data_IF_775740200587
#
_entry.id   IF_775740200587
#
_cell.length_a   1.000
_cell.length_b   1.000
_cell.length_c   1.000
_cell.angle_alpha   90.00
_cell.angle_beta   90.00
_cell.angle_gamma   90.00
#
_symmetry.space_group_name_H-M   'P 1'
#
loop_
_entity.id
_entity.type
_entity.pdbx_description
1 polymer ?
#
# COMPACT_ATOMS: atom_id res chain seq x y z
N UNK A 1 11.98 -0.18 1.47
CA UNK A 1 12.71 -0.85 2.68
C UNK A 1 12.49 -1.64 3.48
N UNK A 2 11.36 -0.85 4.35
CA UNK A 2 10.36 -1.63 5.81
C UNK A 2 9.15 -2.16 5.07
N UNK A 3 8.66 -1.96 3.86
CA UNK A 3 7.94 -2.59 3.22
C UNK A 3 8.24 -4.05 2.95
N UNK A 4 9.10 -4.14 2.37
CA UNK A 4 10.07 -5.81 1.53
C UNK A 4 9.86 -6.20 3.17
N UNK A 5 10.22 -6.35 4.52
CA UNK A 5 10.86 -6.62 5.73
C UNK A 5 9.16 -6.73 6.26
N UNK A 6 8.24 -6.20 6.58
CA UNK A 6 6.67 -6.14 6.88
C UNK A 6 6.08 -7.35 5.96
N UNK A 7 6.62 -7.41 4.89
CA UNK A 7 5.81 -8.56 4.07
C UNK A 7 6.59 -9.90 3.91
N UNK A 8 8.07 -9.80 4.38
CA UNK A 8 9.10 -10.89 4.38
C UNK A 8 8.01 -12.35 5.45
N UNK A 9 7.39 -11.31 6.83
CA UNK A 9 6.51 -11.91 7.70
C UNK A 9 5.23 -12.38 7.55
N UNK A 10 5.17 -12.40 6.06
CA UNK A 10 3.69 -13.15 5.51
C UNK A 10 3.59 -13.96 4.70
N UNK A 11 1.94 -14.83 5.43
CA UNK A 11 1.69 -16.09 4.04
C UNK A 11 1.94 -16.27 3.10
N UNK A 12 1.44 -14.78 2.40
CA UNK A 12 0.62 -14.56 1.38
C UNK A 12 1.79 -13.77 0.23
N UNK A 13 2.86 -13.46 0.97
CA UNK A 13 3.46 -12.78 0.08
C UNK A 13 4.59 -13.44 -1.03
N UNK A 14 3.96 -13.42 -2.14
CA UNK A 14 4.60 -14.37 -3.45
C UNK A 14 6.20 -14.05 -3.99
N UNK A 15 6.56 -14.95 -4.55
CA UNK A 15 7.95 -15.42 -4.42
C UNK A 15 8.10 -13.85 -5.67
N UNK A 16 7.65 -13.65 -6.50
CA UNK A 16 7.91 -12.72 -7.10
C UNK A 16 8.26 -11.56 -6.12
N UNK A 17 7.66 -11.26 -5.33
CA UNK A 17 7.79 -10.29 -4.54
C UNK A 17 9.47 -10.37 -3.63
N UNK A 18 9.46 -11.46 -3.73
CA UNK A 18 10.78 -12.11 -2.98
C UNK A 18 10.39 -12.99 -1.45
N UNK A 19 8.73 -13.15 -1.54
CA UNK A 19 8.31 -13.98 -0.23
C UNK A 19 8.21 -15.48 -0.46
N UNK A 20 8.03 -16.07 0.49
CA UNK A 20 7.76 -17.68 0.78
C UNK A 20 6.29 -18.25 0.62
N UNK A 21 5.45 -16.80 0.39
CA UNK A 21 4.02 -17.09 0.64
C UNK A 21 3.45 -17.41 -0.86
N UNK A 22 1.95 -18.04 -0.94
CA UNK A 22 1.32 -18.60 -1.65
C UNK A 22 -0.20 -17.61 -2.06
N UNK A 23 -0.25 -17.03 -2.95
CA UNK A 23 -1.40 -16.08 -3.38
C UNK A 23 -2.66 -16.56 -3.01
N UNK A 24 -2.92 -18.40 -2.31
CA UNK A 24 -4.29 -18.62 -2.30
C UNK A 24 -4.74 -18.24 -0.73
N UNK A 25 -3.55 -17.54 -0.16
CA UNK A 25 -3.72 -17.25 1.28
C UNK A 25 -4.20 -15.85 1.24
N UNK A 26 -4.49 -14.96 0.48
CA UNK A 26 -4.56 -13.85 0.48
C UNK A 26 -6.16 -13.23 0.72
N UNK A 27 -7.03 -14.47 0.87
CA UNK A 27 -8.35 -14.04 1.60
C UNK A 27 -8.64 -15.38 2.76
N UNK A 28 -8.09 -16.27 3.06
CA UNK A 28 -8.14 -17.09 3.57
C UNK A 28 -9.32 -16.85 4.77
N UNK A 29 -8.89 -15.56 5.58
CA UNK A 29 -9.64 -15.35 7.06
C UNK A 29 -10.74 -14.21 6.82
N UNK A 30 -11.19 -14.04 5.53
CA UNK A 30 -12.38 -13.18 5.74
C UNK A 30 -13.83 -13.33 6.47
N UNK A 31 -14.29 -12.42 7.49
CA UNK A 31 -14.23 -11.19 7.45
C UNK A 31 -13.09 -10.43 8.58
N UNK A 32 -12.30 -11.38 9.41
CA UNK A 32 -11.67 -11.19 10.15
C UNK A 32 -10.23 -11.50 10.54
N UNK A 33 -9.58 -10.90 9.46
CA UNK A 33 -8.04 -10.96 9.12
C UNK A 33 -6.87 -10.33 10.57
N UNK A 34 -6.33 -11.58 11.06
CA UNK A 34 -5.31 -10.95 12.48
C UNK A 34 -4.12 -10.45 11.50
N UNK A 35 -4.05 -9.20 11.50
CA UNK A 35 -3.50 -8.36 11.19
C UNK A 35 -2.21 -8.21 12.15
N UNK A 36 -0.98 -8.37 12.00
CA UNK A 36 0.20 -8.30 12.92
C UNK A 36 0.25 -6.42 12.82
N UNK A 37 0.95 -6.01 14.11
CA UNK A 37 0.81 -4.73 15.08
C UNK A 37 1.52 -3.61 13.71
N UNK A 38 2.68 -4.13 13.54
CA UNK A 38 3.30 -3.77 12.20
C UNK A 38 2.80 -3.41 11.22
N UNK A 39 1.66 -4.13 10.68
CA UNK A 39 0.89 -3.81 9.52
C UNK A 39 0.28 -2.06 9.93
N UNK A 40 -0.17 -2.47 10.83
CA UNK A 40 -0.95 -1.15 10.98
C UNK A 40 -0.06 0.25 11.27
N UNK A 41 1.00 -0.34 11.53
CA UNK A 41 1.88 0.87 11.72
C UNK A 41 2.33 1.58 10.50
N UNK A 42 2.89 0.38 9.44
CA UNK A 42 2.96 0.47 8.03
C UNK A 42 2.08 1.35 6.88
N UNK A 43 0.99 1.10 7.52
CA UNK A 43 -0.41 1.49 6.84
C UNK A 43 0.05 3.12 7.11
N UNK A 44 -0.16 3.14 8.30
CA UNK A 44 -0.52 4.51 9.21
C UNK A 44 1.05 5.41 8.20
N UNK A 45 1.88 4.94 8.28
CA UNK A 45 2.94 5.89 7.56
C UNK A 45 3.22 5.74 6.10
N UNK A 46 2.76 4.85 5.62
CA UNK A 46 2.65 4.66 4.37
C UNK A 46 1.76 6.03 3.65
N UNK A 47 0.61 5.90 4.41
CA UNK A 47 -0.45 6.63 4.09
C UNK A 47 -0.13 8.23 4.31
N UNK A 48 0.35 8.72 5.61
CA UNK A 48 1.04 9.68 5.82
C UNK A 48 1.58 10.21 4.93
N UNK A 49 2.97 9.68 4.51
CA UNK A 49 3.89 10.01 3.67
C UNK A 49 3.18 10.45 2.03
N UNK A 50 2.30 9.21 1.82
CA UNK A 50 1.45 9.98 0.40
C UNK A 50 0.31 10.89 0.37
N UNK A 51 -0.09 11.21 1.30
CA UNK A 51 -0.46 12.73 1.85
C UNK A 51 0.24 13.53 1.72
N UNK A 52 1.53 13.83 2.52
CA UNK A 52 2.61 14.94 2.43
C UNK A 52 3.05 15.23 0.77
N UNK A 53 3.74 13.96 0.57
CA UNK A 53 3.56 13.96 -0.70
C UNK A 53 2.44 14.74 -1.92
N UNK A 54 1.00 14.29 -1.95
CA UNK A 54 0.43 15.02 -2.48
C UNK A 54 -0.36 16.59 -2.27
N UNK A 55 0.49 16.66 -1.01
CA UNK A 55 0.12 18.40 -0.40
C UNK A 55 1.33 19.10 -0.80
N UNK A 56 2.80 18.33 -0.88
CA UNK A 56 3.60 19.44 -1.08
C UNK A 56 3.96 19.20 -3.04
N UNK A 57 3.33 18.15 -4.08
CA UNK A 57 3.02 18.63 -5.21
C UNK A 57 1.66 19.88 -5.45
N UNK A 58 1.28 19.88 -4.65
CA UNK A 58 0.41 21.07 -4.76
C UNK A 58 0.91 22.30 -4.68
N UNK A 59 1.62 22.07 -4.22
CA UNK A 59 3.05 24.03 -4.08
C UNK A 59 3.78 23.99 -4.87
N UNK A 60 4.12 22.68 -5.57
CA UNK A 60 5.09 22.98 -7.02
C UNK A 60 4.40 23.41 -8.24
N UNK A 61 5.41 24.35 -9.40
CA UNK A 61 4.73 24.52 -10.92
C UNK A 61 4.24 23.14 -11.08
N UNK A 62 3.59 23.89 -11.99
CA UNK A 62 2.39 22.98 -12.72
C UNK A 62 3.54 22.11 -13.91
N UNK A 63 3.80 21.01 -14.17
CA UNK A 63 5.07 20.86 -15.22
C UNK A 63 3.55 19.44 -15.75
N UNK A 64 4.35 19.46 -16.97
CA UNK A 64 3.44 18.47 -18.15
C UNK A 64 2.69 17.37 -17.51
N UNK A 65 3.79 16.64 -16.71
CA UNK A 65 2.82 15.23 -15.63
C UNK A 65 2.30 15.39 -14.73
N UNK A 66 2.34 16.85 -14.25
CA UNK A 66 1.26 16.89 -12.83
C UNK A 66 0.15 16.42 -12.95
N UNK A 67 -0.64 16.16 -13.76
CA UNK A 67 -2.09 15.51 -14.06
C UNK A 67 -1.67 14.08 -13.55
N UNK A 68 -0.87 13.42 -14.04
CA UNK A 68 -0.46 12.07 -14.13
C UNK A 68 -0.17 12.02 -12.70
N UNK A 69 0.71 12.16 -12.21
CA UNK A 69 1.47 12.17 -10.92
C UNK A 69 0.33 12.67 -9.59
N UNK A 70 -0.64 13.59 -9.82
CA UNK A 70 -1.95 13.81 -9.19
C UNK A 70 -2.92 12.42 -8.99
N UNK A 71 -2.97 12.19 -10.40
CA UNK A 71 -3.57 11.04 -10.53
C UNK A 71 -3.68 9.62 -9.56
N UNK A 72 -1.90 9.31 -9.90
CA UNK A 72 -1.28 8.38 -9.19
C UNK A 72 -1.38 8.65 -7.84
N UNK A 73 -1.11 9.36 -7.16
CA UNK A 73 -1.43 9.67 -5.63
C UNK A 73 -2.89 9.75 -5.44
N UNK A 74 -3.85 10.41 -5.63
CA UNK A 74 -5.18 10.58 -5.51
C UNK A 74 -5.71 8.85 -5.59
N UNK A 75 -5.77 7.73 -6.80
CA UNK A 75 -5.96 6.46 -7.00
C UNK A 75 -5.55 5.85 -5.67
N UNK A 76 -3.68 5.85 -5.41
CA UNK A 76 -3.42 5.16 -4.18
C UNK A 76 -4.31 5.08 -3.02
N UNK A 77 -3.90 6.71 -2.52
CA UNK A 77 -4.73 7.29 -1.58
C UNK A 77 -6.27 6.11 -1.19
N UNK A 78 -7.17 6.73 -2.30
CA UNK A 78 -8.45 5.64 -2.59
C UNK A 78 -7.97 4.48 -2.21
N UNK A 79 -7.72 3.64 -2.78
CA UNK A 79 -7.23 2.36 -3.09
C UNK A 79 -6.84 1.64 -1.73
N UNK A 80 -6.08 2.26 -1.06
CA UNK A 80 -5.82 2.32 0.38
C UNK A 80 -6.46 2.63 1.59
N UNK A 81 -6.99 3.61 1.87
CA UNK A 81 -8.45 4.17 2.46
C UNK A 81 -9.29 2.86 2.70
N UNK A 82 -9.99 2.26 0.91
CA UNK A 82 -10.93 1.77 0.78
C UNK A 82 -10.72 0.23 1.28
N UNK A 83 -9.45 -0.57 1.09
CA UNK A 83 -9.26 -1.66 1.88
C UNK A 83 -8.70 -1.75 3.41
N UNK A 84 -8.99 -0.57 3.80
CA UNK A 84 -8.57 -0.24 4.93
C UNK A 84 -9.73 -0.72 5.69
N UNK A 85 -10.96 -0.18 5.20
CA UNK A 85 -12.29 0.17 5.36
C UNK A 85 -12.96 -0.96 5.22
N UNK A 86 -12.34 -2.06 4.67
CA UNK A 86 -13.32 -3.43 3.84
C UNK A 86 -12.61 -4.50 4.83
N UNK A 87 -11.65 -4.58 5.68
CA UNK A 87 -10.48 -5.03 6.06
C UNK A 87 -9.70 -6.18 5.52
N UNK A 88 -10.00 -5.98 4.44
CA UNK A 88 -8.79 -6.34 2.83
C UNK A 88 -7.30 -5.76 3.12
N UNK A 89 -6.84 -5.94 4.56
CA UNK A 89 -5.21 -5.21 4.38
C UNK A 89 -4.16 -5.55 3.44
N UNK A 90 -4.63 -6.59 3.62
CA UNK A 90 -3.23 -7.60 2.29
C UNK A 90 -3.15 -6.82 0.93
N UNK A 91 -4.38 -6.35 0.27
CA UNK A 91 -4.66 -5.89 -1.17
C UNK A 91 -4.20 -4.69 -0.67
N UNK A 92 -4.67 -3.89 0.07
CA UNK A 92 -3.89 -2.28 0.92
C UNK A 92 -2.48 -1.81 0.21
N UNK A 93 -1.61 -3.52 1.16
CA UNK A 93 -0.21 -3.50 0.69
C UNK A 93 0.60 -3.51 -0.69
N UNK A 94 0.09 -4.54 -1.11
CA UNK A 94 0.47 -4.28 -2.62
C UNK A 94 0.03 -3.59 -3.40
N UNK A 95 -0.87 -2.74 -3.37
CA UNK A 95 -1.05 -1.24 -3.73
C UNK A 95 0.19 -0.38 -3.89
N UNK A 96 0.40 -0.23 -2.63
CA UNK A 96 1.44 0.32 -1.66
C UNK A 96 2.35 0.32 -2.60
N UNK A 97 3.54 -0.90 -2.70
CA UNK A 97 4.45 -1.13 -3.45
C UNK A 97 4.26 -1.34 -4.59
N UNK A 98 3.69 -1.47 -5.58
CA UNK A 98 3.07 -1.37 -6.97
C UNK A 98 3.31 -0.02 -7.28
N UNK A 99 2.87 1.02 -5.96
CA UNK A 99 2.44 2.52 -6.74
C UNK A 99 4.13 3.17 -6.62
N UNK A 100 4.65 2.50 -5.58
CA UNK A 100 5.65 2.91 -5.14
C UNK A 100 6.81 2.89 -6.19
N UNK A 101 6.74 1.89 -7.28
CA UNK A 101 7.45 1.57 -8.32
C UNK A 101 7.86 1.85 -9.40
N UNK A 102 6.46 2.95 -9.48
CA UNK A 102 6.26 3.74 -11.21
C UNK A 102 7.00 5.15 -11.25
#
# INVERSE_FOLDING_TARGET
FLGFYVLSDTEFHSFMMFGKGNFMYLKSDWPYNKVPNLYKMYYMIGMSYHLEDTVSHFFHPIQNDFFEMLLHHYITIMLVMGSHMISTWNFGIIVMIQMDIC
#
